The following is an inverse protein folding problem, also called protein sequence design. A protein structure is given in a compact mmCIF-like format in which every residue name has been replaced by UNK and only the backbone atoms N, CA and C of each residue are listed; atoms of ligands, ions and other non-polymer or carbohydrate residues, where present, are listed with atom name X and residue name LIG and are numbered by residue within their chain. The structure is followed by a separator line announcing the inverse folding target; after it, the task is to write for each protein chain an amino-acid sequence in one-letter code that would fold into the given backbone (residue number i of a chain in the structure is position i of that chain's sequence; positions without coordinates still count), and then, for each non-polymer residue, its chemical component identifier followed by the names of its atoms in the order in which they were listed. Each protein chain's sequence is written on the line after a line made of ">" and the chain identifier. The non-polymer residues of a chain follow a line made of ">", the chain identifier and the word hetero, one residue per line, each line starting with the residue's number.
data_IF_224793850155
#
_entry.id   IF_224793850155
#
_cell.length_a   1.000
_cell.length_b   1.000
_cell.length_c   1.000
_cell.angle_alpha   90.00
_cell.angle_beta   90.00
_cell.angle_gamma   90.00
#
_symmetry.space_group_name_H-M   'P 1'
#
loop_
_entity.id
_entity.type
_entity.pdbx_description
1 polymer ?
#
# COMPACT_ATOMS: atom_id res chain seq x y z
N UNK A 1 -32.01 23.64 38.40
CA UNK A 1 -31.71 24.41 37.23
C UNK A 1 -30.46 23.86 36.47
N UNK A 2 -29.31 23.17 36.80
CA UNK A 2 -28.25 22.75 36.13
C UNK A 2 -28.75 21.49 35.57
N UNK A 3 -29.45 20.52 35.78
CA UNK A 3 -29.93 19.65 34.47
C UNK A 3 -30.76 19.09 33.36
N UNK A 4 -30.78 20.50 33.16
CA UNK A 4 -31.78 21.21 32.01
C UNK A 4 -30.47 21.38 30.70
N UNK A 5 -29.62 22.32 31.14
CA UNK A 5 -28.86 22.23 30.45
C UNK A 5 -27.59 21.09 29.37
N UNK A 6 -27.69 19.96 30.75
CA UNK A 6 -26.52 19.18 30.19
C UNK A 6 -27.35 18.13 28.87
N UNK A 7 -28.65 18.03 29.04
CA UNK A 7 -29.82 17.87 28.38
C UNK A 7 -30.12 18.05 27.35
N UNK A 8 -29.80 19.18 26.88
CA UNK A 8 -29.42 19.98 25.11
C UNK A 8 -28.29 20.21 25.09
N UNK A 9 -27.28 19.69 25.62
CA UNK A 9 -25.86 19.35 25.05
C UNK A 9 -25.91 18.36 24.25
N UNK A 10 -25.38 17.44 24.92
CA UNK A 10 -25.84 15.89 24.04
C UNK A 10 -26.47 15.90 22.62
N UNK A 11 -27.70 16.45 22.49
CA UNK A 11 -28.39 15.98 21.23
C UNK A 11 -27.91 17.32 19.97
N UNK A 12 -27.39 18.48 21.12
CA UNK A 12 -26.85 19.18 19.96
C UNK A 12 -25.68 18.94 19.47
N UNK A 13 -24.60 18.09 20.34
CA UNK A 13 -23.60 17.90 20.12
C UNK A 13 -23.45 16.14 19.00
N UNK A 14 -24.50 15.67 19.24
CA UNK A 14 -24.62 14.57 18.06
C UNK A 14 -25.16 15.20 16.67
N UNK A 15 -26.47 16.14 16.86
CA UNK A 15 -27.08 16.79 15.87
C UNK A 15 -25.76 17.27 15.19
N UNK A 16 -24.86 17.90 15.63
CA UNK A 16 -23.70 18.83 15.41
C UNK A 16 -23.13 17.70 15.07
N UNK A 17 -22.43 16.98 15.49
CA UNK A 17 -21.36 15.72 14.49
C UNK A 17 -22.09 14.95 13.41
N UNK A 18 -23.31 15.06 13.51
CA UNK A 18 -24.44 14.75 12.29
C UNK A 18 -24.34 15.22 11.17
N UNK A 19 -24.15 16.86 11.40
CA UNK A 19 -24.38 17.74 10.68
C UNK A 19 -22.60 17.97 10.06
N UNK A 20 -21.97 17.82 10.60
CA UNK A 20 -20.46 17.69 10.80
C UNK A 20 -20.16 16.78 9.42
N UNK A 21 -20.96 15.50 10.07
CA UNK A 21 -20.07 14.25 8.92
C UNK A 21 -20.76 14.38 7.81
N UNK A 22 -22.07 14.95 7.23
CA UNK A 22 -22.49 15.53 5.82
C UNK A 22 -21.72 16.22 5.37
N UNK A 23 -21.20 17.45 6.18
CA UNK A 23 -20.26 18.64 5.37
C UNK A 23 -19.03 18.07 4.82
N UNK A 24 -18.53 16.92 5.08
CA UNK A 24 -16.97 16.60 4.92
C UNK A 24 -17.35 15.61 3.92
N UNK A 25 -18.42 15.06 3.35
CA UNK A 25 -18.79 13.79 2.11
C UNK A 25 -18.47 14.56 0.60
N UNK A 26 -16.82 14.69 0.69
CA UNK A 26 -16.72 15.13 -1.48
C UNK A 26 -17.39 13.56 -2.03
N UNK A 27 -18.02 14.10 -2.89
CA UNK A 27 -18.16 13.44 -4.30
C UNK A 27 -16.97 13.27 -5.34
N UNK A 28 -17.19 12.32 -5.78
CA UNK A 28 -16.14 12.01 -6.92
C UNK A 28 -16.60 11.57 -8.36
N UNK A 29 -16.99 12.02 -8.80
CA UNK A 29 -17.48 11.23 -10.17
C UNK A 29 -16.91 11.38 -11.37
N UNK A 30 -16.52 10.26 -11.79
CA UNK A 30 -15.76 9.71 -12.86
C UNK A 30 -16.50 9.50 -14.12
N UNK A 31 -16.34 10.30 -15.19
CA UNK A 31 -17.07 10.14 -16.37
C UNK A 31 -15.68 9.83 -17.09
N UNK A 32 -15.55 8.45 -17.15
CA UNK A 32 -13.58 8.41 -17.79
C UNK A 32 -14.26 7.89 -19.63
N UNK A 33 -13.59 8.43 -20.21
CA UNK A 33 -13.59 7.93 -21.58
C UNK A 33 -12.92 6.58 -22.19
N UNK A 34 -13.28 6.03 -23.12
CA UNK A 34 -12.70 4.63 -23.32
C UNK A 34 -11.45 4.18 -23.27
N UNK A 35 -10.64 4.82 -23.36
CA UNK A 35 -8.84 5.25 -23.15
C UNK A 35 -8.88 4.58 -21.70
N UNK A 36 -8.93 5.89 -21.22
CA UNK A 36 -9.12 5.92 -19.74
C UNK A 36 -9.39 4.76 -18.45
N UNK A 37 -11.05 4.76 -18.84
CA UNK A 37 -11.51 3.45 -18.65
C UNK A 37 -10.89 1.84 -18.77
N UNK A 38 -10.23 1.84 -20.01
CA UNK A 38 -9.59 1.18 -20.15
C UNK A 38 -8.06 0.30 -19.56
N UNK A 39 -7.79 1.96 -19.22
CA UNK A 39 -6.28 1.54 -18.41
C UNK A 39 -6.24 1.49 -16.91
N UNK A 40 -7.67 2.16 -16.39
CA UNK A 40 -7.68 1.86 -15.59
C UNK A 40 -8.09 0.61 -15.07
N UNK A 41 -9.02 -0.09 -15.85
CA UNK A 41 -9.84 -1.49 -15.96
C UNK A 41 -8.47 -2.44 -15.82
N UNK A 42 -7.16 -2.04 -16.30
CA UNK A 42 -5.92 -2.71 -16.12
C UNK A 42 -4.93 -2.57 -15.32
N UNK A 43 -5.21 -1.32 -14.38
CA UNK A 43 -4.85 -0.84 -13.35
C UNK A 43 -5.62 -1.62 -12.14
N UNK A 44 -6.93 -2.35 -11.84
CA UNK A 44 -7.74 -3.03 -11.22
C UNK A 44 -7.38 -4.35 -11.46
N UNK A 45 -7.19 -4.86 -12.59
CA UNK A 45 -7.05 -6.39 -12.69
C UNK A 45 -5.32 -6.71 -12.34
N UNK A 46 -4.82 -5.46 -12.44
CA UNK A 46 -3.79 -5.96 -12.26
C UNK A 46 -3.20 -6.04 -10.72
N UNK A 47 -3.88 -5.07 -9.60
CA UNK A 47 -4.23 -5.09 -8.58
C UNK A 47 -4.91 -6.61 -7.80
N UNK A 48 -6.21 -7.07 -8.43
CA UNK A 48 -6.44 -8.58 -8.16
C UNK A 48 -5.43 -9.03 -8.28
N UNK A 49 -4.34 -8.85 -8.83
CA UNK A 49 -3.24 -10.29 -9.09
C UNK A 49 -2.33 -10.52 -7.85
N UNK A 50 -2.16 -8.87 -7.35
CA UNK A 50 -1.86 -8.73 -5.91
C UNK A 50 -2.30 -9.20 -4.71
N UNK A 51 -3.92 -8.79 -5.15
CA UNK A 51 -4.60 -9.57 -3.47
C UNK A 51 -4.97 -10.84 -3.90
N UNK A 52 -4.80 -11.66 -4.58
CA UNK A 52 -4.14 -13.34 -4.69
C UNK A 52 -2.79 -13.81 -3.88
N UNK A 53 -1.72 -12.83 -3.69
CA UNK A 53 -1.00 -13.77 -2.57
C UNK A 53 -1.63 -14.06 -1.06
N UNK A 54 -0.90 -14.93 -1.58
CA UNK A 54 -1.15 -15.73 0.33
C UNK A 54 -1.13 -15.17 1.13
N UNK A 55 0.23 -14.05 1.29
CA UNK A 55 0.40 -13.38 2.62
C UNK A 55 0.77 -11.56 1.74
N UNK A 56 0.71 -10.65 2.48
CA UNK A 56 1.09 -9.25 1.92
C UNK A 56 1.18 -8.09 3.30
N UNK A 57 2.53 -7.57 3.48
CA UNK A 57 3.55 -7.03 4.41
C UNK A 57 2.92 -5.63 3.92
N UNK A 58 3.34 -4.58 5.05
CA UNK A 58 3.59 -4.07 5.74
C UNK A 58 4.79 -3.74 5.92
N UNK A 59 6.18 -3.01 5.21
CA UNK A 59 7.88 -3.20 6.20
C UNK A 59 7.72 -1.44 6.52
N UNK A 60 7.31 -1.31 7.37
CA UNK A 60 7.59 -0.07 8.58
C UNK A 60 9.28 0.12 8.17
N UNK A 61 10.09 0.96 7.65
CA UNK A 61 11.12 0.75 7.45
C UNK A 61 11.79 1.91 8.51
N UNK A 62 12.87 1.90 9.62
CA UNK A 62 12.60 2.89 10.73
C UNK A 62 13.55 4.14 9.89
N UNK A 63 13.43 4.04 8.95
CA UNK A 63 14.18 5.30 8.03
C UNK A 63 13.64 5.43 6.44
N UNK A 64 14.24 6.70 5.98
CA UNK A 64 14.41 7.03 4.73
C UNK A 64 14.56 5.88 3.84
N UNK A 65 13.97 5.13 3.74
CA UNK A 65 14.31 3.90 2.12
C UNK A 65 13.98 5.06 0.75
N UNK A 66 15.73 5.25 0.23
CA UNK A 66 16.08 6.30 -0.96
C UNK A 66 15.48 5.25 -2.21
N UNK A 67 16.25 4.08 -2.31
CA UNK A 67 15.74 2.69 -3.12
C UNK A 67 15.95 1.35 -2.18
N UNK A 68 15.72 0.52 -3.06
CA UNK A 68 15.76 -0.88 -3.07
C UNK A 68 16.99 -1.77 -2.67
N UNK A 69 17.99 -0.48 -3.19
CA UNK A 69 19.27 -1.32 -3.12
C UNK A 69 19.90 -1.35 -1.78
N UNK A 70 19.72 0.03 -1.40
CA UNK A 70 20.22 0.20 -0.16
C UNK A 70 19.40 -0.33 0.88
N UNK A 71 17.96 -0.28 0.89
CA UNK A 71 17.28 -1.09 1.48
C UNK A 71 17.52 -2.55 1.80
N UNK A 72 17.92 -3.22 0.53
CA UNK A 72 18.73 -4.97 1.30
C UNK A 72 20.09 -4.47 1.76
N UNK A 73 20.62 -3.67 1.29
CA UNK A 73 22.24 -3.89 1.94
C UNK A 73 21.68 -3.49 3.37
N UNK A 74 21.01 -2.41 3.68
CA UNK A 74 20.88 -2.29 5.46
C UNK A 74 20.30 -3.14 6.07
N UNK A 75 19.28 -3.81 5.18
CA UNK A 75 19.01 -4.98 6.29
C UNK A 75 19.60 -5.94 6.07
N UNK A 76 19.98 -6.09 5.32
CA UNK A 76 21.25 -7.56 5.89
C UNK A 76 20.93 -8.45 4.99
N UNK A 77 21.66 -9.95 5.40
CA UNK A 77 21.12 -11.54 4.50
C UNK A 77 19.92 -11.87 5.77
N UNK A 78 19.58 -11.08 6.26
CA UNK A 78 18.87 -11.11 7.92
C UNK A 78 17.32 -10.43 8.10
N UNK A 79 16.67 -10.37 7.26
CA UNK A 79 15.11 -9.24 7.48
C UNK A 79 14.65 -9.82 8.51
N UNK A 80 14.85 -9.14 9.57
CA UNK A 80 14.24 -9.30 10.87
C UNK A 80 13.36 -8.15 11.09
N UNK A 81 12.95 -7.89 9.67
CA UNK A 81 12.13 -6.34 9.89
C UNK A 81 10.57 -6.63 10.18
N UNK A 82 10.49 -5.49 10.98
CA UNK A 82 8.83 -5.98 11.67
C UNK A 82 7.70 -6.11 10.73
N UNK A 83 7.38 -6.91 9.82
CA UNK A 83 6.64 -6.82 8.82
C UNK A 83 4.89 -7.32 9.34
N UNK A 84 4.69 -5.94 9.37
CA UNK A 84 3.06 -6.09 9.54
C UNK A 84 2.08 -6.46 8.21
N UNK A 85 1.40 -7.41 8.57
CA UNK A 85 0.21 -7.96 7.53
C UNK A 85 -0.71 -7.05 6.83
N UNK A 86 -0.69 -6.45 6.09
CA UNK A 86 -1.32 -5.61 5.18
C UNK A 86 -2.74 -6.08 4.21
N UNK A 87 -3.53 -5.07 4.57
CA UNK A 87 -5.33 -5.22 3.37
C UNK A 87 -4.69 -4.82 2.34
N UNK A 88 -5.30 -5.63 1.60
CA UNK A 88 -5.07 -5.19 -0.03
C UNK A 88 -6.78 -5.54 -0.51
N UNK A 89 -7.59 -4.29 -1.24
CA UNK A 89 -9.19 -4.12 -0.92
C UNK A 89 -9.82 -3.27 -1.92
N UNK A 90 -10.79 -3.62 -2.37
CA UNK A 90 -11.45 -2.47 -3.29
C UNK A 90 -11.89 -2.13 -2.14
N UNK A 91 -11.88 -0.19 -1.96
CA UNK A 91 -12.52 0.57 -0.41
C UNK A 91 -12.22 2.04 -0.94
N UNK A 92 -13.17 2.59 -0.69
CA UNK A 92 -13.47 3.67 -0.48
C UNK A 92 -13.25 4.74 0.69
N UNK A 93 -11.99 6.14 0.79
CA UNK A 93 -12.50 6.47 1.95
C UNK A 93 -14.43 7.31 2.86
N UNK A 94 -14.08 6.77 3.89
CA UNK A 94 -15.46 7.45 4.35
C UNK A 94 -16.04 8.38 4.02
N UNK A 95 -15.59 9.82 3.92
CA UNK A 95 -15.57 10.98 3.66
C UNK A 95 -15.53 11.06 2.44
N UNK A 96 -15.54 10.27 1.15
CA UNK A 96 -15.35 10.23 -0.03
C UNK A 96 -17.16 9.03 -0.84
N UNK A 97 -17.32 9.86 -1.49
CA UNK A 97 -18.75 8.85 -2.35
C UNK A 97 -18.07 9.05 -3.76
N UNK A 98 -18.28 8.02 -4.23
CA UNK A 98 -17.66 7.81 -5.87
C UNK A 98 -18.40 6.58 -6.64
N UNK A 99 -18.27 6.93 -8.14
CA UNK A 99 -19.32 5.46 -8.54
C UNK A 99 -18.11 4.78 -9.10
N UNK A 100 -17.04 4.70 -9.12
CA UNK A 100 -15.57 3.90 -9.03
C UNK A 100 -15.27 3.43 -7.31
N UNK A 101 -15.14 2.11 -7.06
CA UNK A 101 -14.71 1.69 -6.30
C UNK A 101 -12.92 1.23 -6.18
N UNK A 102 -12.45 2.34 -5.78
CA UNK A 102 -10.90 1.77 -6.05
C UNK A 102 -9.91 0.72 -5.49
N UNK A 103 -8.64 0.31 -5.63
CA UNK A 103 -8.11 -0.85 -5.41
C UNK A 103 -7.76 0.07 -4.41
N UNK A 104 -7.69 -0.28 -3.16
CA UNK A 104 -6.79 0.38 -1.45
C UNK A 104 -5.87 -0.45 -1.00
N UNK A 105 -4.69 -0.35 -0.79
CA UNK A 105 -3.35 -0.85 -0.13
C UNK A 105 -3.47 -0.10 1.66
N UNK A 106 -3.46 -0.63 2.86
CA UNK A 106 -3.05 0.00 4.30
C UNK A 106 -1.08 -0.08 4.49
N UNK A 107 -0.76 0.84 4.54
CA UNK A 107 0.50 0.97 4.58
C UNK A 107 0.67 1.60 6.39
N UNK A 108 0.92 0.74 7.11
CA UNK A 108 0.93 1.59 8.99
C UNK A 108 -0.12 2.00 9.15
N UNK A 109 -0.49 3.62 9.34
CA UNK A 109 -0.78 4.15 9.32
C UNK A 109 -2.30 4.37 8.21
N UNK A 110 -1.56 4.86 7.05
CA UNK A 110 -2.10 5.47 6.02
C UNK A 110 -2.70 4.18 5.36
N UNK A 111 -3.62 4.71 4.08
CA UNK A 111 -4.09 4.19 3.60
C UNK A 111 -4.17 4.67 1.93
N UNK A 112 -3.66 4.14 1.05
CA UNK A 112 -3.58 4.62 -0.20
C UNK A 112 -4.72 4.16 -1.15
N UNK A 113 -5.64 5.02 -1.75
CA UNK A 113 -6.38 4.81 -2.67
C UNK A 113 -6.32 5.21 -4.22
N UNK A 114 -6.02 4.29 -4.90
CA UNK A 114 -5.63 4.29 -6.08
C UNK A 114 -7.17 4.79 -7.16
N UNK A 115 -6.96 5.84 -7.40
CA UNK A 115 -8.57 6.24 -8.36
C UNK A 115 -7.54 6.75 -9.40
N UNK A 116 -8.85 6.76 -10.24
CA UNK A 116 -8.79 6.75 -12.13
C UNK A 116 -7.53 7.63 -12.12
N UNK A 117 -7.25 8.90 -11.56
CA UNK A 117 -6.39 10.43 -11.65
C UNK A 117 -5.53 10.15 -11.09
N UNK A 118 -5.65 9.88 -9.97
CA UNK A 118 -4.85 9.89 -8.19
C UNK A 118 -5.01 9.06 -7.53
N UNK A 119 -3.27 8.94 -6.50
CA UNK A 119 -3.70 8.22 -5.27
C UNK A 119 -4.20 9.34 -4.53
N UNK A 120 -5.67 8.76 -4.23
CA UNK A 120 -5.49 9.57 -2.29
C UNK A 120 -5.32 9.25 -1.26
N UNK A 121 -4.05 9.96 -0.62
CA UNK A 121 -4.19 8.91 0.83
C UNK A 121 -4.47 9.08 1.60
N UNK A 122 -5.14 8.67 2.76
CA UNK A 122 -5.34 8.93 4.04
C UNK A 122 -4.36 8.62 5.30
N UNK A 123 -4.12 10.16 6.17
CA UNK A 123 -3.54 9.76 6.91
C UNK A 123 -4.42 9.94 8.66
N UNK A 124 -4.77 9.21 9.11
CA UNK A 124 -5.63 9.34 10.36
C UNK A 124 -6.79 9.50 9.49
N UNK A 125 -7.34 11.30 10.17
CA UNK A 125 -8.15 12.14 9.98
C UNK A 125 -7.75 13.32 8.56
N UNK A 126 -6.51 13.41 8.14
CA UNK A 126 -6.18 13.86 7.23
C UNK A 126 -6.02 13.46 5.62
N UNK A 127 -6.01 14.05 4.78
CA UNK A 127 -5.97 13.56 3.09
C UNK A 127 -4.97 13.92 2.22
N UNK A 128 -4.52 13.66 1.66
CA UNK A 128 -3.35 14.22 0.85
C UNK A 128 -3.62 13.36 -0.83
N UNK A 129 -3.09 14.30 -1.76
CA UNK A 129 -3.14 13.17 -3.14
C UNK A 129 -1.47 13.26 -3.53
N UNK A 130 -1.30 12.27 -4.24
CA UNK A 130 -0.41 11.75 -4.95
C UNK A 130 -1.21 11.37 -6.69
N UNK A 131 -0.26 12.79 -7.37
CA UNK A 131 -0.86 12.49 -9.04
C UNK A 131 0.20 11.16 -9.54
N UNK A 132 -0.15 10.63 -10.60
CA UNK A 132 0.49 9.14 -11.05
C UNK A 132 1.68 10.25 -11.63
N UNK A 133 2.07 11.42 -12.21
CA UNK A 133 2.91 12.08 -13.00
C UNK A 133 4.34 11.64 -11.71
N UNK A 134 3.98 12.12 -10.49
CA UNK A 134 4.78 12.25 -9.54
C UNK A 134 5.12 10.97 -8.56
N UNK A 135 4.67 10.18 -8.52
CA UNK A 135 4.50 8.26 -8.44
C UNK A 135 5.82 7.61 -9.18
N UNK A 136 6.14 7.37 -8.02
CA UNK A 136 7.55 6.47 -8.41
C UNK A 136 7.41 5.13 -8.21
N UNK A 137 7.33 3.76 -8.61
CA UNK A 137 7.15 2.82 -8.36
C UNK A 137 8.81 2.14 -8.64
N UNK A 138 9.30 1.35 -7.42
CA UNK A 138 10.22 0.02 -7.89
C UNK A 138 9.74 -0.91 -7.06
N UNK A 139 10.07 -2.53 -7.81
CA UNK A 139 9.83 -3.59 -7.10
C UNK A 139 11.34 -4.39 -7.93
N UNK A 140 11.22 -5.84 -6.68
CA UNK A 140 12.83 -5.99 -6.09
C UNK A 140 12.25 -7.63 -5.81
N UNK A 141 12.77 -8.73 -6.09
CA UNK A 141 13.03 -9.92 -5.43
C UNK A 141 13.55 -9.75 -3.95
N UNK A 142 12.76 -10.16 -2.99
CA UNK A 142 13.74 -10.35 -1.48
C UNK A 142 13.87 -11.76 -0.73
N UNK A 143 14.70 -11.45 -0.38
CA UNK A 143 15.00 -12.99 0.31
C UNK A 143 14.73 -12.39 1.88
N UNK A 144 13.74 -13.42 2.32
CA UNK A 144 13.27 -13.51 3.85
C UNK A 144 13.47 -14.79 4.69
N UNK A 145 13.80 -14.37 6.17
CA UNK A 145 13.83 -15.62 6.80
C UNK A 145 12.76 -16.17 7.28
N UNK A 146 11.71 -16.76 7.23
CA UNK A 146 10.63 -17.03 7.75
C UNK A 146 10.80 -17.84 8.77
N UNK A 147 10.43 -17.18 10.39
CA UNK A 147 10.28 -17.79 11.16
C UNK A 147 9.15 -18.43 11.67
N UNK A 148 7.74 -18.21 10.94
CA UNK A 148 6.43 -18.41 11.44
C UNK A 148 6.28 -19.40 10.20
N UNK A 149 5.10 -19.43 10.03
CA UNK A 149 4.07 -20.57 8.68
C UNK A 149 4.54 -19.92 7.51
N UNK A 150 5.24 -20.27 6.85
CA UNK A 150 5.83 -20.30 5.30
C UNK A 150 3.98 -19.92 4.40
N UNK A 151 3.83 -18.80 3.86
CA UNK A 151 2.55 -18.91 3.36
C UNK A 151 3.03 -19.75 1.92
N UNK A 152 1.48 -20.67 1.45
CA UNK A 152 1.43 -21.34 0.45
C UNK A 152 2.14 -21.33 -0.63
N UNK A 153 2.39 -20.18 -1.02
CA UNK A 153 2.66 -19.61 -2.50
C UNK A 153 4.01 -19.08 -2.49
N UNK A 154 4.61 -19.36 -1.28
CA UNK A 154 6.11 -18.78 -1.41
C UNK A 154 7.07 -20.03 -2.12
N UNK A 155 8.44 -19.39 -2.60
CA UNK A 155 9.07 -20.10 -3.06
C UNK A 155 10.13 -20.15 -2.19
N UNK A 156 10.96 -21.20 -1.65
CA UNK A 156 11.67 -21.56 -0.41
C UNK A 156 12.55 -21.86 -1.35
N UNK A 157 13.64 -20.94 -1.19
CA UNK A 157 15.09 -20.61 -2.38
C UNK A 157 16.23 -21.08 -1.29
N UNK A 158 16.47 -21.59 0.22
CA UNK A 158 17.15 -21.82 0.65
C UNK A 158 16.80 -22.36 2.38
N UNK A 159 17.64 -23.03 2.84
CA UNK A 159 17.50 -22.89 4.83
C UNK A 159 18.43 -22.48 5.64
N UNK A 160 18.36 -21.64 6.36
CA UNK A 160 19.22 -21.28 7.47
C UNK A 160 19.17 -21.75 8.97
N UNK A 161 20.00 -22.01 9.69
CA UNK A 161 19.87 -22.41 11.03
C UNK A 161 19.04 -21.15 12.11
N UNK A 162 18.26 -21.22 12.84
CA UNK A 162 17.78 -20.49 14.07
C UNK A 162 18.73 -19.70 14.32
N UNK A 163 19.64 -19.94 14.87
CA UNK A 163 20.98 -19.64 15.07
C UNK A 163 22.23 -19.93 14.32
N UNK A 164 22.45 -19.36 13.69
CA UNK A 164 23.61 -19.70 12.70
C UNK A 164 25.19 -19.55 13.52
N UNK A 165 25.91 -19.78 13.52
CA UNK A 165 27.35 -19.95 13.83
C UNK A 165 27.86 -18.48 13.15
N UNK A 166 29.30 -18.19 13.20
CA UNK A 166 29.97 -17.70 12.19
C UNK A 166 30.12 -17.78 10.68
N UNK A 167 30.20 -19.13 10.66
CA UNK A 167 30.65 -19.82 9.31
C UNK A 167 29.13 -20.16 8.90
N UNK A 168 27.94 -19.79 9.33
CA UNK A 168 26.87 -20.23 8.79
C UNK A 168 25.90 -21.39 9.12
N UNK A 169 26.52 -22.24 9.63
CA UNK A 169 26.36 -23.86 10.53
C UNK A 169 24.99 -23.88 12.07
N UNK A 170 24.96 -24.15 12.10
CA UNK A 170 24.42 -24.72 13.71
C UNK A 170 25.12 -24.34 14.20
N UNK A 171 25.14 -23.75 15.56
CA UNK A 171 25.63 -23.12 17.23
C UNK A 171 25.21 -24.12 17.74
N UNK A 172 25.82 -25.12 18.22
CA UNK A 172 25.63 -26.31 19.28
C UNK A 172 24.85 -25.36 20.34
N UNK A 173 25.65 -24.55 21.03
CA UNK A 173 25.19 -23.80 22.58
C UNK A 173 23.51 -23.85 22.20
N UNK A 174 22.94 -23.70 21.37
CA UNK A 174 21.54 -23.72 21.51
C UNK A 174 20.76 -25.27 20.70
N UNK A 175 20.14 -25.59 22.74
CA UNK A 175 19.48 -27.14 22.30
C UNK A 175 18.44 -26.97 21.13
N UNK A 176 17.86 -26.29 20.78
CA UNK A 176 16.90 -25.94 19.77
C UNK A 176 17.80 -25.20 18.86
N UNK A 177 17.80 -25.67 17.84
CA UNK A 177 18.72 -24.97 16.92
C UNK A 177 17.93 -25.45 15.43
N UNK A 178 16.83 -25.31 15.11
CA UNK A 178 16.35 -25.97 13.60
C UNK A 178 16.61 -25.18 12.69
N UNK A 179 16.29 -26.07 11.47
CA UNK A 179 16.93 -24.97 10.34
C UNK A 179 15.17 -24.34 9.73
N UNK A 180 15.31 -23.19 9.51
CA UNK A 180 14.36 -22.35 9.52
C UNK A 180 14.20 -21.81 7.71
N UNK A 181 13.33 -21.87 6.67
CA UNK A 181 13.34 -21.45 5.36
C UNK A 181 13.64 -20.39 5.12
N UNK A 182 14.34 -20.00 4.22
CA UNK A 182 14.62 -18.46 3.14
C UNK A 182 13.57 -18.35 2.45
N UNK A 183 12.63 -17.78 2.00
CA UNK A 183 11.39 -17.46 1.57
C UNK A 183 11.85 -16.29 0.35
N UNK A 184 11.59 -16.54 -1.02
CA UNK A 184 11.42 -15.48 -1.80
C UNK A 184 10.60 -14.82 -2.03
N UNK A 185 10.06 -13.28 -1.74
CA UNK A 185 8.96 -12.24 -1.68
C UNK A 185 9.09 -11.49 -2.85
N UNK A 186 8.28 -10.99 -2.94
CA UNK A 186 9.06 -9.09 -3.98
C UNK A 186 8.16 -7.96 -3.05
N UNK A 187 9.13 -7.22 -2.95
CA UNK A 187 8.83 -5.81 -2.46
C UNK A 187 8.91 -5.16 -3.94
N UNK A 188 7.68 -4.08 -3.28
CA UNK A 188 7.04 -3.21 -3.94
C UNK A 188 7.07 -1.89 -3.12
N UNK A 189 8.26 -0.81 -3.75
CA UNK A 189 7.93 0.99 -2.94
C UNK A 189 7.00 1.53 -3.86
N UNK A 190 6.47 2.13 -2.97
CA UNK A 190 5.83 4.02 -3.72
C UNK A 190 6.36 5.01 -3.23
N UNK A 191 6.84 5.92 -3.87
CA UNK A 191 7.33 7.03 -3.61
C UNK A 191 7.05 8.24 -4.26
N UNK A 192 7.10 9.58 -3.98
CA UNK A 192 7.16 10.85 -4.31
C UNK A 192 7.32 11.41 -3.53
N UNK A 193 7.85 12.79 -4.50
CA UNK A 193 8.45 14.24 -3.68
C UNK A 193 7.21 14.74 -2.79
N UNK A 194 6.26 14.34 -2.43
CA UNK A 194 5.27 14.76 -1.95
C UNK A 194 5.22 14.29 -0.56
N UNK A 195 6.45 13.63 -0.64
CA UNK A 195 6.78 12.69 0.68
C UNK A 195 6.10 10.72 1.04
N UNK A 196 5.32 10.42 -0.01
CA UNK A 196 4.98 9.37 -0.16
C UNK A 196 6.15 8.67 -0.40
N UNK A 197 6.36 7.54 0.51
CA UNK A 197 7.69 6.51 0.85
C UNK A 197 7.28 5.34 1.36
N UNK A 198 6.38 4.40 0.53
CA UNK A 198 6.09 3.13 1.53
C UNK A 198 6.42 1.78 0.99
N UNK A 199 6.79 0.59 1.36
CA UNK A 199 7.02 -0.51 0.97
C UNK A 199 6.43 -1.73 1.91
N UNK A 200 5.85 -2.39 0.47
CA UNK A 200 5.12 -3.54 0.69
C UNK A 200 5.51 -4.83 0.37
N UNK A 201 5.41 -5.66 0.73
CA UNK A 201 6.15 -6.97 0.17
C UNK A 201 4.93 -7.85 0.07
N UNK A 202 4.94 -9.00 -0.75
CA UNK A 202 4.23 -9.84 -1.37
C UNK A 202 4.95 -11.41 -1.09
N UNK A 203 4.03 -12.22 -1.01
CA UNK A 203 4.75 -14.12 -0.59
C UNK A 203 4.64 -13.98 -2.15
N UNK A 204 4.35 -13.78 -2.92
CA UNK A 204 4.90 -14.58 -4.68
C UNK A 204 5.72 -13.35 -5.37
N UNK A 205 6.51 -14.01 -6.50
CA UNK A 205 7.37 -13.04 -7.08
C UNK A 205 6.71 -12.59 -8.42
N UNK A 206 6.68 -11.72 -9.33
CA UNK A 206 6.63 -11.34 -10.73
C UNK A 206 4.98 -11.03 -10.80
N UNK A 207 4.33 -10.32 -9.60
CA UNK A 207 3.04 -9.75 -9.58
C UNK A 207 3.29 -8.62 -9.54
N UNK A 208 3.97 -7.54 -9.71
CA UNK A 208 4.70 -6.23 -8.93
C UNK A 208 4.49 -5.64 -10.43
N UNK A 209 4.87 -6.18 -11.35
CA UNK A 209 5.16 -5.60 -12.70
C UNK A 209 3.85 -4.96 -13.50
N UNK A 210 2.89 -6.02 -13.22
CA UNK A 210 1.98 -5.78 -14.35
C UNK A 210 1.21 -4.01 -14.07
N UNK A 211 1.12 -4.02 -12.42
CA UNK A 211 0.35 -2.87 -11.50
C UNK A 211 1.62 -2.06 -11.43
N UNK A 212 2.51 -1.70 -11.69
CA UNK A 212 3.49 -0.53 -12.08
C UNK A 212 3.29 -0.01 -13.64
N UNK A 213 3.30 -0.86 -14.07
CA UNK A 213 2.93 -0.49 -15.57
C UNK A 213 1.91 -0.08 -16.08
N UNK A 214 0.75 -0.67 -15.55
CA UNK A 214 -0.78 0.33 -15.27
C UNK A 214 -1.04 1.36 -14.62
N UNK A 215 0.10 2.12 -13.85
CA UNK A 215 0.04 3.39 -13.42
C UNK A 215 0.62 4.30 -13.84
N UNK A 216 1.97 3.61 -14.80
CA UNK A 216 2.63 4.55 -15.60
C UNK A 216 1.94 4.70 -16.50
N UNK A 217 1.34 3.84 -17.35
CA UNK A 217 -0.20 4.09 -18.00
C UNK A 217 -0.97 5.34 -17.98
N UNK A 218 -1.44 5.12 -16.98
CA UNK A 218 -2.17 6.03 -16.24
C UNK A 218 -1.86 7.24 -16.31
N UNK A 219 -0.36 7.42 -15.65
CA UNK A 219 0.76 9.21 -15.58
C UNK A 219 0.89 9.28 -16.65
N UNK A 220 1.25 8.55 -18.48
CA UNK A 220 1.39 8.99 -19.17
C UNK A 220 0.21 9.75 -20.04
N UNK A 221 -1.30 8.81 -19.80
CA UNK A 221 -2.63 9.32 -20.39
C UNK A 221 -2.56 10.44 -19.36
N UNK A 222 -2.83 10.90 -18.30
CA UNK A 222 -3.39 11.95 -17.85
C UNK A 222 -2.05 13.88 -18.08
N UNK A 223 -0.40 12.95 -18.51
CA UNK A 223 0.35 13.91 -19.22
C UNK A 223 0.10 14.34 -20.39
N UNK A 224 -0.31 13.47 -21.44
CA UNK A 224 -0.80 13.68 -22.56
C UNK A 224 -2.82 14.67 -22.87
N UNK A 225 -3.31 14.27 -21.42
CA UNK A 225 -4.79 15.45 -21.16
C UNK A 225 -4.39 16.52 -20.86
N UNK A 226 -3.25 16.56 -19.81
CA UNK A 226 -3.31 18.34 -19.58
C UNK A 226 -2.17 18.74 -20.61
N UNK A 227 -1.53 18.12 -21.33
CA UNK A 227 -0.71 19.16 -22.50
C UNK A 227 -1.86 19.10 -23.70
N UNK A 228 -2.85 18.93 -23.52
CA UNK A 228 -3.58 19.34 -24.86
C UNK A 228 -5.63 20.31 -23.99
N UNK A 229 -5.57 19.98 -22.99
CA UNK A 229 -6.40 21.06 -22.32
C UNK A 229 -6.49 21.29 -21.26
N UNK A 230 -6.66 22.52 -20.63
CA UNK A 230 -7.47 23.70 -20.71
C UNK A 230 -9.40 23.45 -20.09
N UNK A 231 -8.73 22.37 -19.87
CA UNK A 231 -10.67 21.36 -20.57
C UNK A 231 -11.00 19.92 -19.18
N UNK A 232 -10.34 19.60 -18.35
CA UNK A 232 -10.88 19.32 -17.25
C UNK A 232 -11.52 19.87 -15.99
N UNK A 233 -12.29 20.64 -15.85
CA UNK A 233 -12.60 21.00 -14.54
C UNK A 233 -13.75 19.45 -13.86
N UNK A 234 -13.13 19.41 -12.62
CA UNK A 234 -13.85 18.32 -11.71
C UNK A 234 -15.27 19.49 -11.57
N UNK A 235 -16.33 18.71 -11.49
CA UNK A 235 -17.96 19.32 -10.89
C UNK A 235 -18.14 18.70 -9.66
#
# INVERSE_FOLDING_TARGET
>A
MALIGIAAFLPGMLIGNWLDSYRRVSVLYYDLEQDAEAAYGRLVAAFDTLTRCAASWHVAAGGKIEDLTTWKRNAGATMLVDKKSTTLQASLPTVVRSNVTPPSIHVGRQILYFMPDMILVKDGNQYGAVGYGDLRTQFAPSNFIETGKVPSDAEIVSYTWAHPNKNGGPDKRFRDNRQIPVCRYEALRFSSPSGLNELVEFSKTNVSQPFCQALLALAQMHRNAGGQSGLLKAR
#
